data_IF_086318614525
#
_entry.id   IF_086318614525
#
_cell.length_a   1.000
_cell.length_b   1.000
_cell.length_c   1.000
_cell.angle_alpha   90.00
_cell.angle_beta   90.00
_cell.angle_gamma   90.00
#
_symmetry.space_group_name_H-M   'P 1'
#
loop_
_entity.id
_entity.type
_entity.pdbx_description
1 polymer ?
#
# COMPACT_ATOMS: atom_id res chain seq x y z
N UNK A 1 10.26 -6.08 9.48
CA UNK A 1 9.39 -6.88 10.59
C UNK A 1 8.31 -7.35 10.24
N UNK A 2 7.55 -6.78 9.84
CA UNK A 2 5.68 -7.23 8.98
C UNK A 2 5.62 -8.26 7.91
N UNK A 3 7.08 -8.13 7.40
CA UNK A 3 6.82 -9.06 5.86
C UNK A 3 7.16 -10.27 6.25
N UNK A 4 7.40 -10.55 7.21
CA UNK A 4 7.97 -12.28 7.45
C UNK A 4 6.37 -12.66 8.02
N UNK A 5 6.24 -12.18 9.16
CA UNK A 5 4.89 -12.61 9.17
C UNK A 5 3.76 -12.67 8.78
N UNK A 6 3.84 -11.74 7.42
CA UNK A 6 2.89 -11.83 6.39
C UNK A 6 3.29 -12.45 5.40
N UNK A 7 4.19 -13.29 4.89
CA UNK A 7 4.40 -14.15 4.29
C UNK A 7 3.93 -15.50 4.82
N UNK A 8 4.50 -15.42 6.06
CA UNK A 8 4.04 -17.04 6.67
C UNK A 8 2.65 -17.03 6.80
N UNK A 9 1.43 -16.60 7.13
CA UNK A 9 0.29 -16.02 6.59
C UNK A 9 -0.21 -16.99 5.64
N UNK A 10 0.91 -16.24 4.22
CA UNK A 10 0.03 -17.11 3.29
C UNK A 10 0.62 -18.41 2.97
N UNK A 11 2.05 -18.54 3.68
CA UNK A 11 2.20 -20.21 3.29
C UNK A 11 1.61 -21.08 3.84
N UNK A 12 1.26 -20.61 5.11
CA UNK A 12 0.20 -21.30 6.19
C UNK A 12 -0.54 -22.10 5.37
N UNK A 13 -1.80 -20.67 5.27
CA UNK A 13 -3.13 -21.16 3.97
C UNK A 13 -2.82 -21.59 2.84
N UNK A 14 -1.71 -21.59 2.12
CA UNK A 14 -1.57 -22.61 1.13
C UNK A 14 -1.62 -23.96 1.68
N UNK A 15 -0.59 -24.30 2.53
CA UNK A 15 0.04 -25.72 3.29
C UNK A 15 -1.53 -26.40 3.62
N UNK A 16 -2.55 -25.03 4.51
CA UNK A 16 -3.56 -25.82 4.92
C UNK A 16 -4.63 -25.87 3.82
N UNK A 17 -4.72 -24.99 2.47
CA UNK A 17 -5.08 -25.78 0.98
C UNK A 17 -4.77 -26.81 0.68
N UNK A 18 -4.12 -26.51 0.73
CA UNK A 18 -3.12 -28.34 0.42
C UNK A 18 -3.29 -29.39 1.43
N UNK A 19 -3.51 -29.66 2.60
CA UNK A 19 -4.34 -30.62 3.50
C UNK A 19 -5.35 -30.63 3.20
N UNK A 20 -6.25 -29.79 2.87
CA UNK A 20 -7.25 -30.31 2.25
C UNK A 20 -7.73 -30.85 0.76
N UNK A 21 -7.11 -31.19 0.31
CA UNK A 21 -6.84 -31.56 -1.18
C UNK A 21 -6.60 -30.64 -2.40
N UNK A 22 -6.26 -29.34 -2.30
CA UNK A 22 -5.82 -28.52 -2.93
C UNK A 22 -7.04 -28.21 -3.47
N UNK A 23 -6.62 -27.35 -4.74
CA UNK A 23 -7.93 -26.71 -5.48
C UNK A 23 -7.93 -27.50 -6.76
N UNK A 24 -9.32 -27.84 -6.18
CA UNK A 24 -10.15 -28.93 -7.59
C UNK A 24 -8.99 -29.95 -7.78
N UNK A 25 -8.79 -30.75 -6.73
CA UNK A 25 -7.65 -31.60 -6.53
C UNK A 25 -6.45 -31.14 -6.87
N UNK A 26 -5.79 -29.91 -7.40
CA UNK A 26 -4.48 -29.20 -8.18
C UNK A 26 -3.79 -29.19 -6.37
N UNK A 27 -2.49 -29.68 -6.09
CA UNK A 27 -1.80 -28.80 -5.00
C UNK A 27 -1.32 -27.23 -5.75
N UNK A 28 -1.17 -26.80 -4.57
CA UNK A 28 -0.65 -25.17 -5.07
C UNK A 28 0.64 -24.97 -4.84
N UNK A 29 1.68 -25.01 -5.28
CA UNK A 29 3.27 -24.57 -4.97
C UNK A 29 3.55 -23.32 -4.87
N UNK A 30 4.92 -22.97 -3.96
CA UNK A 30 4.62 -21.54 -3.75
C UNK A 30 6.55 -21.54 -4.18
N UNK A 31 6.95 -20.54 -4.16
CA UNK A 31 8.09 -19.66 -4.06
C UNK A 31 8.40 -18.38 -3.61
N UNK A 32 9.51 -18.16 -2.81
CA UNK A 32 9.01 -16.84 -1.81
C UNK A 32 10.67 -16.24 -2.61
N UNK A 33 11.38 -15.02 -2.19
CA UNK A 33 12.42 -13.97 -2.48
C UNK A 33 11.83 -12.79 -2.05
N UNK A 34 13.25 -12.75 -0.66
CA UNK A 34 13.29 -11.82 0.10
C UNK A 34 13.79 -10.26 -0.74
N UNK A 35 12.91 -9.48 -0.49
CA UNK A 35 13.59 -8.29 -1.30
C UNK A 35 13.73 -6.74 -0.58
N UNK A 36 14.07 -7.12 0.88
CA UNK A 36 14.41 -6.13 1.81
C UNK A 36 13.95 -5.05 1.25
N UNK A 37 12.67 -4.81 0.76
CA UNK A 37 11.84 -3.88 0.42
C UNK A 37 12.04 -2.51 -0.76
N UNK A 38 12.99 -3.57 -1.01
CA UNK A 38 13.75 -2.54 -2.15
C UNK A 38 13.07 -2.85 -3.81
N UNK A 39 12.85 -2.02 -4.53
CA UNK A 39 12.28 -1.99 -5.83
C UNK A 39 12.69 -2.61 -6.65
N UNK A 40 13.96 -2.78 -7.04
CA UNK A 40 14.96 -3.35 -7.99
C UNK A 40 15.09 -4.45 -7.56
N UNK A 41 15.27 -5.27 -6.11
CA UNK A 41 15.33 -6.52 -5.87
C UNK A 41 14.16 -6.76 -6.02
N UNK A 42 13.06 -6.50 -6.14
CA UNK A 42 11.49 -7.01 -6.44
C UNK A 42 11.37 -7.57 -7.74
N UNK A 43 11.52 -6.96 -8.98
CA UNK A 43 11.47 -6.64 -10.06
C UNK A 43 12.58 -7.68 -10.75
N UNK A 44 13.97 -8.01 -10.12
CA UNK A 44 15.06 -8.95 -10.43
C UNK A 44 14.43 -10.72 -9.88
N UNK A 45 13.67 -10.62 -8.50
CA UNK A 45 12.87 -11.69 -7.83
C UNK A 45 11.91 -11.91 -8.91
N UNK A 46 11.28 -11.18 -9.55
CA UNK A 46 10.14 -11.25 -10.21
C UNK A 46 10.56 -11.86 -11.74
N UNK A 47 11.50 -11.50 -12.34
CA UNK A 47 11.91 -12.06 -13.49
C UNK A 47 12.90 -13.21 -13.35
N UNK A 48 13.41 -13.67 -11.82
CA UNK A 48 13.94 -14.97 -11.99
C UNK A 48 12.83 -15.88 -11.70
N UNK A 49 11.62 -15.58 -11.02
CA UNK A 49 11.18 -16.77 -10.49
C UNK A 49 9.40 -16.78 -11.37
N UNK A 50 9.33 -15.77 -12.09
CA UNK A 50 8.04 -15.70 -13.06
C UNK A 50 7.84 -17.13 -14.52
N UNK A 51 8.78 -17.50 -14.91
CA UNK A 51 9.21 -18.75 -15.62
C UNK A 51 9.36 -20.48 -14.91
N UNK A 52 9.78 -20.01 -13.68
CA UNK A 52 10.45 -21.29 -12.84
C UNK A 52 8.77 -22.16 -12.37
N UNK A 53 9.11 -23.56 -12.52
CA UNK A 53 8.38 -24.78 -12.03
C UNK A 53 7.12 -24.42 -13.09
N UNK A 54 7.34 -24.19 -15.00
CA UNK A 54 6.31 -24.09 -15.77
C UNK A 54 5.24 -22.62 -15.82
N UNK A 55 5.62 -22.33 -14.82
CA UNK A 55 5.45 -20.74 -14.95
C UNK A 55 4.16 -20.14 -13.78
N UNK A 56 4.79 -19.04 -13.32
CA UNK A 56 3.73 -18.34 -12.08
C UNK A 56 2.42 -18.07 -13.10
N UNK A 57 1.54 -18.59 -11.89
CA UNK A 57 -0.06 -18.53 -12.47
C UNK A 57 -0.27 -16.93 -11.69
N UNK A 58 -0.06 -16.36 -10.53
CA UNK A 58 -0.11 -15.20 -9.88
C UNK A 58 1.18 -14.38 -9.38
N UNK A 59 1.55 -13.27 -9.11
CA UNK A 59 2.34 -12.92 -7.91
C UNK A 59 1.96 -12.49 -6.87
N UNK A 60 2.34 -12.14 -5.91
CA UNK A 60 2.38 -11.37 -5.31
C UNK A 60 3.43 -10.26 -4.50
N UNK A 61 3.56 -8.96 -4.79
CA UNK A 61 4.12 -8.21 -4.58
C UNK A 61 4.35 -7.86 -2.91
N UNK A 62 4.83 -8.17 -2.28
CA UNK A 62 4.55 -7.21 -1.09
C UNK A 62 5.24 -6.03 -1.01
N UNK A 63 5.13 -5.14 -1.77
CA UNK A 63 5.33 -3.67 -1.76
C UNK A 63 4.28 -2.89 -2.86
N UNK A 64 4.00 -1.59 -2.31
CA UNK A 64 3.67 -0.90 -3.13
C UNK A 64 4.48 -0.55 -4.06
N UNK A 65 5.82 0.18 -4.18
CA UNK A 65 6.59 0.38 -5.38
C UNK A 65 7.26 -0.98 -6.13
N UNK A 66 7.09 -1.88 -5.65
CA UNK A 66 7.16 -3.38 -6.42
C UNK A 66 6.02 -3.56 -7.34
N UNK A 67 4.63 -3.22 -6.75
CA UNK A 67 3.65 -3.19 -7.75
C UNK A 67 3.39 -2.49 -8.57
N UNK A 68 3.81 -1.11 -8.72
CA UNK A 68 3.93 -0.26 -9.69
C UNK A 68 4.70 -0.23 -10.31
N UNK A 69 5.62 -0.57 -10.50
CA UNK A 69 7.13 -1.43 -10.99
C UNK A 69 6.76 -2.31 -12.61
N UNK A 70 5.79 -3.63 -11.25
CA UNK A 70 5.53 -4.73 -12.38
C UNK A 70 4.02 -4.40 -13.15
N UNK A 71 3.71 -2.87 -12.90
CA UNK A 71 1.97 -2.99 -13.41
C UNK A 71 2.49 -3.28 -15.10
N UNK A 72 3.38 -2.54 -15.53
CA UNK A 72 3.18 -2.32 -17.32
C UNK A 72 4.05 -4.11 -17.30
N UNK A 73 5.02 -4.86 -16.53
CA UNK A 73 5.17 -6.33 -16.79
C UNK A 73 4.21 -7.34 -16.70
N UNK A 74 3.37 -7.12 -15.88
CA UNK A 74 2.55 -8.41 -15.56
C UNK A 74 1.62 -8.09 -16.75
N UNK A 75 0.97 -8.08 -17.35
CA UNK A 75 -0.11 -8.15 -18.87
C UNK A 75 0.91 -8.31 -20.17
N UNK A 76 1.97 -8.34 -20.17
CA UNK A 76 3.05 -9.12 -21.39
C UNK A 76 3.09 -10.51 -21.40
N UNK A 77 3.49 -10.83 -19.35
CA UNK A 77 3.65 -12.17 -19.15
C UNK A 77 2.72 -12.59 -18.99
N UNK A 78 1.07 -12.03 -18.65
CA UNK A 78 -0.02 -12.59 -18.32
C UNK A 78 0.02 -13.18 -17.25
N UNK A 79 0.79 -12.50 -16.05
CA UNK A 79 0.51 -12.95 -14.99
C UNK A 79 -0.17 -11.84 -13.73
N UNK A 80 -1.18 -12.18 -13.33
CA UNK A 80 -2.13 -11.40 -11.83
C UNK A 80 -1.17 -10.77 -11.43
N UNK A 81 -0.96 -9.57 -10.87
CA UNK A 81 -0.85 -9.17 -9.48
C UNK A 81 -1.76 -8.94 -8.50
N UNK A 82 -1.74 -9.74 -7.71
CA UNK A 82 -2.40 -9.69 -6.47
C UNK A 82 -2.07 -8.93 -5.00
N UNK A 83 -2.45 -8.58 -4.71
CA UNK A 83 -2.44 -6.99 -3.35
C UNK A 83 -3.37 -7.24 -2.52
N UNK A 84 -2.92 -7.29 -1.41
CA UNK A 84 -4.24 -6.74 -0.26
C UNK A 84 -4.70 -5.47 -0.31
N UNK A 85 -4.60 -4.68 -1.05
CA UNK A 85 -5.21 -3.20 -1.48
C UNK A 85 -3.82 -2.41 -1.28
N UNK A 86 -2.68 -2.83 -1.13
CA UNK A 86 -1.99 -1.83 -1.70
C UNK A 86 -1.23 -1.70 -3.01
N UNK A 87 -0.53 -0.87 -3.71
CA UNK A 87 -0.38 -0.67 -4.68
C UNK A 87 -1.53 0.18 -5.73
N UNK A 88 -0.98 0.83 -6.03
CA UNK A 88 -2.09 1.84 -7.12
C UNK A 88 -3.15 1.65 -6.87
N UNK A 89 -3.62 2.36 -6.28
CA UNK A 89 -5.31 2.95 -6.36
C UNK A 89 -6.09 2.69 -7.11
N UNK A 90 -5.37 3.66 -8.48
CA UNK A 90 -5.99 3.50 -10.25
C UNK A 90 -6.08 2.16 -10.45
N UNK A 91 -5.74 0.99 -9.98
CA UNK A 91 -5.74 -0.21 -10.60
C UNK A 91 -7.38 -0.95 -10.21
N UNK A 92 -8.23 0.46 -9.19
CA UNK A 92 -9.61 -0.07 -9.43
C UNK A 92 -10.06 0.23 -10.80
N UNK A 93 -9.87 0.54 -11.91
CA UNK A 93 -10.52 0.68 -13.05
C UNK A 93 -9.38 -0.04 -13.55
N UNK A 94 -10.66 -1.72 -13.52
CA UNK A 94 -10.29 -2.73 -14.57
C UNK A 94 -10.09 -2.59 -15.86
N UNK A 95 -10.71 -1.65 -16.54
CA UNK A 95 -10.56 -1.68 -18.12
C UNK A 95 -9.01 -1.20 -18.32
N UNK A 96 -8.53 -0.20 -17.66
CA UNK A 96 -7.28 0.31 -17.65
C UNK A 96 -6.05 -0.77 -17.14
N UNK A 97 -6.05 -1.57 -15.92
CA UNK A 97 -5.55 -2.30 -15.08
C UNK A 97 -5.76 -3.56 -15.48
N UNK A 98 -6.03 -4.27 -16.18
CA UNK A 98 -6.59 -5.67 -16.22
C UNK A 98 -5.51 -6.43 -15.57
N UNK A 99 -4.67 -6.83 -14.85
CA UNK A 99 -3.91 -7.14 -14.78
C UNK A 99 -3.06 -7.46 -13.30
N UNK A 100 -3.97 -6.28 -12.67
CA UNK A 100 -3.90 -5.72 -10.99
C UNK A 100 -5.09 -6.25 -10.17
N UNK A 101 -4.78 -6.67 -9.53
CA UNK A 101 -6.16 -6.96 -8.60
C UNK A 101 -5.61 -6.40 -6.55
N UNK A 102 -6.35 -5.62 -6.84
CA UNK A 102 -6.48 -4.86 -5.06
C UNK A 102 -7.57 -5.72 -4.45
N UNK A 103 -7.26 -6.93 -2.76
CA UNK A 103 -8.16 -7.67 -3.27
C UNK A 103 -9.40 -7.14 -2.35
N UNK A 104 -9.02 -5.96 -1.55
CA UNK A 104 -9.49 -5.25 -0.04
C UNK A 104 -9.52 -4.00 -0.69
N UNK A 105 -9.71 -2.76 0.07
CA UNK A 105 -9.82 -1.70 -0.85
C UNK A 105 -8.63 -1.07 -0.67
N UNK A 106 -8.33 0.07 -1.53
CA UNK A 106 -7.03 1.15 -1.99
C UNK A 106 -6.81 1.88 -0.95
N UNK A 107 -5.66 2.85 -0.88
CA UNK A 107 -5.30 3.59 0.04
C UNK A 107 -6.20 4.69 0.06
N UNK A 108 -6.70 5.23 -1.20
CA UNK A 108 -7.52 6.28 -1.61
C UNK A 108 -8.39 6.03 -1.16
N UNK A 109 -9.20 5.11 -0.89
CA UNK A 109 -10.57 4.32 -0.19
C UNK A 109 -10.13 5.15 1.31
N UNK A 110 -9.41 4.36 1.90
CA UNK A 110 -8.69 4.72 3.22
C UNK A 110 -8.37 6.02 3.87
N UNK A 111 -7.69 6.66 2.83
CA UNK A 111 -7.34 8.01 3.09
C UNK A 111 -8.85 8.93 3.04
N UNK A 112 -9.93 8.37 1.81
CA UNK A 112 -11.09 9.24 1.85
C UNK A 112 -12.20 9.16 2.94
N UNK A 113 -12.01 7.89 3.50
CA UNK A 113 -12.54 7.31 4.56
C UNK A 113 -12.46 8.07 5.98
N UNK A 114 -11.32 8.15 6.80
CA UNK A 114 -10.33 8.84 6.88
C UNK A 114 -11.03 10.79 7.32
N UNK A 115 -10.94 10.92 6.05
CA UNK A 115 -11.64 12.60 5.79
C UNK A 115 -12.83 12.50 6.05
N UNK A 116 -13.37 11.90 5.60
CA UNK A 116 -15.08 11.86 5.89
C UNK A 116 -15.51 12.00 7.31
N UNK A 117 -14.49 10.67 7.96
CA UNK A 117 -14.69 10.50 9.30
C UNK A 117 -14.72 11.69 10.43
N UNK A 118 -13.37 12.49 9.83
CA UNK A 118 -13.09 13.77 10.14
C UNK A 118 -14.39 14.99 9.65
N UNK A 119 -14.87 14.70 8.64
CA UNK A 119 -15.86 15.85 8.47
C UNK A 119 -17.09 15.32 9.18
N UNK A 120 -17.69 14.07 9.18
CA UNK A 120 -18.64 13.95 10.20
C UNK A 120 -18.66 14.61 11.43
N UNK A 121 -17.20 14.18 11.99
CA UNK A 121 -16.77 14.60 13.68
C UNK A 121 -17.31 16.55 13.89
N UNK A 122 -16.57 16.96 12.41
CA UNK A 122 -16.63 18.94 12.57
C UNK A 122 -18.04 19.11 12.69
N UNK A 123 -19.27 18.31 11.96
CA UNK A 123 -20.36 18.36 11.65
C UNK A 123 -20.51 19.07 9.83
N UNK A 124 -20.03 18.43 9.14
CA UNK A 124 -19.45 18.68 7.48
C UNK A 124 -18.74 19.18 6.96
N UNK A 125 -18.54 18.72 5.96
CA UNK A 125 -17.68 18.75 4.91
C UNK A 125 -16.93 20.46 5.24
N UNK A 126 -18.48 20.98 4.96
CA UNK A 126 -17.98 22.68 5.05
C UNK A 126 -17.05 23.35 5.93
N UNK A 127 -17.10 22.39 7.19
CA UNK A 127 -16.21 23.10 8.51
C UNK A 127 -15.12 22.50 8.17
N UNK A 128 -14.82 21.82 7.35
CA UNK A 128 -12.75 21.33 7.01
C UNK A 128 -12.05 22.38 6.96
N UNK A 129 -12.83 23.66 6.40
CA UNK A 129 -12.26 25.01 5.63
C UNK A 129 -11.48 25.55 6.76
N UNK A 130 -10.21 26.04 6.36
CA UNK A 130 -9.07 26.33 7.39
C UNK A 130 -8.81 25.35 8.14
N UNK A 131 -9.40 24.36 8.78
CA UNK A 131 -8.55 23.26 9.32
C UNK A 131 -6.96 22.48 8.61
N UNK A 132 -6.48 22.67 9.75
CA UNK A 132 -4.79 21.89 9.30
C UNK A 132 -4.93 20.54 9.56
N UNK A 133 -4.91 19.44 8.37
CA UNK A 133 -4.45 18.14 8.35
C UNK A 133 -2.94 17.85 8.08
N UNK A 134 -2.44 17.27 9.31
CA UNK A 134 -0.79 16.70 8.76
C UNK A 134 -0.54 15.57 8.07
N UNK A 135 -0.46 14.97 7.27
CA UNK A 135 -0.15 13.66 6.82
C UNK A 135 1.64 13.37 6.86
N UNK A 136 1.91 12.87 8.02
CA UNK A 136 3.08 11.93 8.55
C UNK A 136 3.04 10.40 7.84
N UNK A 137 4.02 10.60 6.85
CA UNK A 137 4.00 9.06 6.12
C UNK A 137 5.65 8.65 5.69
N UNK A 138 5.56 7.53 5.97
CA UNK A 138 6.86 7.17 5.17
C UNK A 138 7.01 7.18 4.16
N UNK A 139 8.18 7.74 3.89
CA UNK A 139 9.04 8.40 2.53
C UNK A 139 9.02 6.77 1.76
N UNK A 140 8.11 6.79 1.14
CA UNK A 140 8.20 5.15 0.20
C UNK A 140 6.88 5.58 -0.91
N UNK A 141 6.70 4.81 -2.19
CA UNK A 141 5.63 4.66 -2.77
C UNK A 141 4.03 4.14 -1.71
N UNK A 142 4.52 3.87 -0.86
CA UNK A 142 3.68 3.28 0.55
C UNK A 142 3.05 4.75 0.54
N UNK A 143 3.91 5.27 1.44
CA UNK A 143 3.44 6.62 1.98
C UNK A 143 2.84 7.75 1.78
N UNK A 144 3.37 7.87 -0.20
CA UNK A 144 2.84 8.94 -1.02
C UNK A 144 1.26 8.69 -1.86
N UNK A 145 1.53 7.50 -1.75
CA UNK A 145 0.20 7.09 -2.53
C UNK A 145 -1.06 7.42 -2.39
N UNK A 146 -1.28 8.27 -1.10
CA UNK A 146 -2.87 9.13 -0.75
C UNK A 146 -2.11 10.32 -1.01
N UNK A 147 -1.54 11.10 -1.12
CA UNK A 147 -0.91 12.17 -1.77
C UNK A 147 -1.65 13.00 -2.64
N UNK A 148 -2.50 12.39 -3.67
CA UNK A 148 -2.69 13.07 -4.77
C UNK A 148 -4.24 13.58 -4.42
N UNK A 149 -5.15 12.08 -3.80
CA UNK A 149 -6.25 12.01 -3.21
C UNK A 149 -6.33 13.24 -1.94
N UNK A 150 -5.17 13.05 -1.00
CA UNK A 150 -5.61 14.58 -0.36
C UNK A 150 -5.13 16.01 -0.24
N UNK A 151 -4.41 15.60 -1.73
CA UNK A 151 -4.76 17.39 -2.15
C UNK A 151 -5.52 17.18 -3.40
N UNK A 152 -6.30 16.77 -3.58
CA UNK A 152 -7.81 16.74 -4.00
C UNK A 152 -8.72 17.52 -3.56
N UNK A 153 -8.55 16.68 -2.47
CA UNK A 153 -9.26 16.81 -1.22
C UNK A 153 -9.19 18.27 -0.29
N UNK A 154 -8.17 18.46 -0.09
CA UNK A 154 -7.60 19.78 0.41
C UNK A 154 -8.23 21.29 -0.45
N UNK A 155 -7.64 20.94 -1.54
CA UNK A 155 -8.45 21.98 -2.68
C UNK A 155 -9.94 22.31 -3.11
N UNK A 156 -10.85 21.07 -2.56
CA UNK A 156 -12.21 20.99 -2.61
C UNK A 156 -13.14 21.17 -1.11
N UNK A 157 -12.56 21.20 0.15
CA UNK A 157 -13.25 21.30 1.22
C UNK A 157 -12.47 22.47 1.85
N UNK A 158 -11.02 23.09 1.42
CA UNK A 158 -10.50 24.29 1.97
C UNK A 158 -9.63 24.10 3.28
N UNK A 159 -8.85 23.05 4.07
CA UNK A 159 -8.29 22.37 4.62
C UNK A 159 -6.81 22.89 4.12
N UNK A 160 -5.64 23.04 5.00
CA UNK A 160 -4.54 23.36 5.07
C UNK A 160 -3.86 21.62 4.82
N UNK A 161 -3.30 21.27 3.68
CA UNK A 161 -2.49 19.97 3.79
C UNK A 161 -1.44 20.06 4.28
N UNK A 162 -0.69 19.29 5.25
CA UNK A 162 0.74 19.38 5.45
C UNK A 162 1.24 18.09 5.36
N UNK A 163 2.24 18.12 4.68
CA UNK A 163 2.96 16.68 3.94
C UNK A 163 4.00 16.50 4.77
N UNK A 164 4.59 15.56 5.69
CA UNK A 164 5.33 15.42 6.74
C UNK A 164 6.39 14.11 5.96
N UNK A 165 7.25 13.79 5.46
CA UNK A 165 7.79 12.37 4.88
C UNK A 165 8.76 12.39 6.38
N UNK A 166 8.54 10.79 6.77
CA UNK A 166 9.27 9.95 7.22
C UNK A 166 10.75 9.07 6.80
N UNK A 167 11.76 9.07 6.54
CA UNK A 167 12.75 8.51 6.05
C UNK A 167 12.72 7.19 6.25
N UNK A 168 12.78 6.18 5.81
CA UNK A 168 13.11 4.78 5.61
C UNK A 168 14.16 4.47 6.86
N UNK A 169 14.16 3.56 7.96
CA UNK A 169 12.58 2.76 8.17
C UNK A 169 11.86 3.36 8.88
N UNK A 170 11.89 5.12 8.96
CA UNK A 170 10.44 5.35 9.74
C UNK A 170 11.55 5.48 11.42
N UNK A 171 13.25 5.58 11.74
CA UNK A 171 13.24 5.69 13.44
C UNK A 171 12.92 7.17 13.38
N UNK A 172 13.96 8.14 12.07
CA UNK A 172 14.45 9.19 12.46
C UNK A 172 12.86 9.97 12.19
N UNK A 173 12.04 10.02 13.13
CA UNK A 173 10.80 10.79 13.36
C UNK A 173 10.83 12.76 14.16
N UNK A 174 11.92 12.75 14.51
CA UNK A 174 12.24 14.17 15.59
C UNK A 174 12.09 15.30 14.87
N UNK A 175 12.01 15.27 13.54
CA UNK A 175 11.93 16.43 12.66
C UNK A 175 10.47 16.80 12.27
N UNK A 176 9.74 15.61 12.01
CA UNK A 176 8.52 15.52 11.54
C UNK A 176 7.48 15.86 13.21
N UNK A 177 7.72 15.28 13.97
CA UNK A 177 6.98 16.02 15.54
C UNK A 177 7.62 17.12 16.01
N UNK A 178 8.68 17.59 15.82
CA UNK A 178 9.07 18.78 15.67
C UNK A 178 8.17 20.38 14.59
N UNK A 179 7.79 19.97 13.78
CA UNK A 179 7.22 20.56 12.70
C UNK A 179 5.46 20.72 13.27
N UNK A 180 4.87 19.33 13.76
CA UNK A 180 3.65 19.26 14.23
C UNK A 180 3.15 19.85 15.44
N UNK A 181 4.58 20.37 16.46
CA UNK A 181 4.39 20.89 17.44
C UNK A 181 4.05 22.31 17.20
N UNK A 182 5.01 23.03 16.33
CA UNK A 182 4.89 24.40 15.92
C UNK A 182 4.02 25.01 14.76
N UNK A 183 3.69 23.54 14.31
CA UNK A 183 1.96 24.34 13.52
C UNK A 183 0.67 23.68 14.13
N UNK A 184 1.13 23.02 15.02
CA UNK A 184 -0.32 22.47 15.79
C UNK A 184 -1.44 21.82 14.71
N UNK A 185 -1.55 20.78 13.91
CA UNK A 185 -2.26 20.57 13.13
C UNK A 185 -3.39 19.97 13.81
N UNK A 186 -5.10 20.11 13.43
CA UNK A 186 -6.07 19.86 14.03
C UNK A 186 -6.20 18.14 13.92
N UNK A 187 -5.45 17.61 13.00
CA UNK A 187 -5.24 16.14 12.95
C UNK A 187 -4.28 15.92 12.03
N UNK A 188 -4.03 14.81 12.68
CA UNK A 188 -2.96 14.07 11.93
C UNK A 188 -2.92 12.61 11.76
N UNK A 189 -3.16 12.60 10.50
CA UNK A 189 -2.53 10.91 9.45
C UNK A 189 -1.72 10.20 9.73
N UNK A 190 -1.36 9.55 10.52
CA UNK A 190 -0.19 8.53 10.95
C UNK A 190 -0.14 7.52 9.72
N UNK A 191 0.35 7.69 8.44
CA UNK A 191 0.97 6.67 7.05
C UNK A 191 1.94 5.92 7.70
N UNK A 192 2.27 5.01 8.65
CA UNK A 192 3.50 4.78 8.84
C UNK A 192 3.01 2.97 8.49
N UNK A 193 4.42 2.13 9.22
CA UNK A 193 4.08 0.77 9.16
C UNK A 193 5.55 0.24 9.74
N UNK A 194 5.69 -0.80 10.13
CA UNK A 194 6.39 -1.21 11.24
C UNK A 194 7.25 -0.49 12.17
N UNK A 195 8.67 -0.38 12.45
CA UNK A 195 9.10 0.55 13.24
C UNK A 195 8.52 1.87 13.26
N UNK A 196 8.02 2.64 12.98
CA UNK A 196 7.95 4.22 12.56
C UNK A 196 6.40 4.16 12.85
N UNK A 197 6.04 3.16 13.40
CA UNK A 197 4.37 3.02 14.40
C UNK A 197 4.98 2.99 15.63
N UNK A 198 6.10 2.92 16.16
CA UNK A 198 6.58 2.33 17.47
C UNK A 198 7.08 3.93 18.50
#
# INVERSE_FOLDING_TARGET
>A
PNGVPFANGYVDYLKYVNAKGGINGVKVSWEECETGYATDKGVECYERLKGKNGGATVFQPLSTGITFALTEKAPGDKIPLITAGYGRSESTDGNVFKWNFPLTGTYWDAADILLQHIAKKEGGWDKLKGKKIAHVYHDSPYGKEPIPLLVERSKMHGFELMQMPVTHPGVEQKAAWLQIRQNRPDYIFLWGWGVMNS
#
